data_IF_693871366917
#
_entry.id   IF_693871366917
#
_cell.length_a   1.000
_cell.length_b   1.000
_cell.length_c   1.000
_cell.angle_alpha   90.00
_cell.angle_beta   90.00
_cell.angle_gamma   90.00
#
_symmetry.space_group_name_H-M   'P 1'
#
loop_
_entity.id
_entity.type
_entity.pdbx_description
1 polymer ?
#
# COMPACT_ATOMS: atom_id res chain seq x y z
N UNK A 1 -7.96 -3.32 13.12
CA UNK A 1 -9.12 -3.67 11.71
C UNK A 1 -8.66 -4.00 10.54
N UNK A 2 -9.24 -5.32 10.22
CA UNK A 2 -8.36 -5.71 8.85
C UNK A 2 -9.04 -4.62 7.54
N UNK A 3 -8.49 -5.15 6.09
CA UNK A 3 -8.99 -4.52 4.95
C UNK A 3 -10.31 -4.74 4.62
N UNK A 4 -10.95 -5.82 5.51
CA UNK A 4 -12.07 -6.56 4.99
C UNK A 4 -13.19 -5.18 5.75
N UNK A 5 -12.92 -4.56 6.90
CA UNK A 5 -13.67 -3.68 7.59
C UNK A 5 -13.55 -2.26 6.81
N UNK A 6 -12.59 -2.13 5.83
CA UNK A 6 -12.66 -0.98 5.45
C UNK A 6 -13.82 -0.06 4.71
N UNK A 7 -14.28 1.06 5.22
CA UNK A 7 -14.98 2.13 4.51
C UNK A 7 -14.72 2.46 3.69
N UNK A 8 -15.87 3.13 2.50
CA UNK A 8 -14.74 3.94 1.36
C UNK A 8 -14.52 5.62 1.88
N UNK A 9 -13.44 6.39 1.28
CA UNK A 9 -13.49 7.43 2.38
C UNK A 9 -13.87 8.65 1.40
N UNK A 10 -14.28 9.66 1.97
CA UNK A 10 -14.77 10.56 1.69
C UNK A 10 -15.16 11.73 0.09
N UNK A 11 -15.78 11.37 -0.66
CA UNK A 11 -15.66 11.92 -1.97
C UNK A 11 -14.13 12.89 -1.85
N UNK A 12 -14.63 13.97 -1.20
CA UNK A 12 -13.58 15.16 -1.15
C UNK A 12 -12.05 14.81 -1.35
N UNK A 13 -11.75 13.77 0.11
CA UNK A 13 -10.61 12.88 -0.47
C UNK A 13 -9.95 12.03 -1.33
N UNK A 14 -11.04 11.76 -2.36
CA UNK A 14 -10.54 10.83 -3.09
C UNK A 14 -10.69 11.79 -4.04
N UNK A 15 -11.53 12.75 -4.16
CA UNK A 15 -11.33 13.45 -5.69
C UNK A 15 -10.07 14.61 -5.83
N UNK A 16 -9.34 14.71 -4.79
CA UNK A 16 -7.98 15.04 -5.68
C UNK A 16 -6.80 14.23 -6.09
N UNK A 17 -7.63 12.66 -5.47
CA UNK A 17 -6.61 12.03 -5.95
C UNK A 17 -7.14 11.13 -7.81
N UNK A 18 -8.34 11.58 -8.53
CA UNK A 18 -8.85 11.05 -9.42
C UNK A 18 -8.14 11.59 -10.63
N UNK A 19 -7.27 12.50 -10.66
CA UNK A 19 -6.39 12.80 -11.92
C UNK A 19 -5.20 12.37 -12.11
N UNK A 20 -4.63 11.51 -10.89
CA UNK A 20 -3.39 10.46 -11.16
C UNK A 20 -4.05 8.71 -11.75
N UNK A 21 -4.94 8.48 -11.66
CA UNK A 21 -5.61 6.99 -11.88
C UNK A 21 -6.56 7.11 -12.60
N UNK A 22 -5.87 7.21 -14.66
CA UNK A 22 -6.76 7.09 -15.39
C UNK A 22 -7.98 6.05 -15.54
N UNK A 23 -7.27 4.89 -15.04
CA UNK A 23 -7.77 3.37 -15.45
C UNK A 23 -9.21 3.15 -14.60
N UNK A 24 -10.23 3.12 -14.87
CA UNK A 24 -11.27 2.93 -14.60
C UNK A 24 -11.66 1.62 -13.17
N UNK A 25 -10.89 0.93 -13.51
CA UNK A 25 -10.66 -0.14 -12.21
C UNK A 25 -9.94 0.17 -11.09
N UNK A 26 -8.79 0.92 -11.35
CA UNK A 26 -8.25 1.70 -9.81
C UNK A 26 -9.33 2.76 -9.44
N UNK A 27 -9.95 3.49 -10.16
CA UNK A 27 -10.81 4.44 -9.82
C UNK A 27 -12.38 4.10 -8.68
N UNK A 28 -12.80 2.92 -9.16
CA UNK A 28 -13.69 1.62 -8.57
C UNK A 28 -12.79 1.70 -7.07
N UNK A 29 -11.73 1.20 -6.49
CA UNK A 29 -11.01 0.84 -5.71
C UNK A 29 -10.15 1.82 -4.90
N UNK A 30 -10.00 3.14 -5.64
CA UNK A 30 -9.25 4.30 -4.62
C UNK A 30 -10.26 4.71 -3.73
N UNK A 31 -11.29 4.97 -3.27
CA UNK A 31 -11.47 5.33 -1.89
C UNK A 31 -11.61 4.39 -1.01
N UNK A 32 -11.46 2.78 -0.82
CA UNK A 32 -10.75 2.25 -0.07
C UNK A 32 -9.38 1.87 0.14
N UNK A 33 -8.39 2.64 -1.13
CA UNK A 33 -7.67 2.83 -1.27
C UNK A 33 -6.84 3.84 -0.16
N UNK A 34 -7.56 5.07 -0.10
CA UNK A 34 -7.43 6.33 0.45
C UNK A 34 -8.04 5.77 2.04
N UNK A 35 -8.96 5.03 2.38
CA UNK A 35 -8.91 4.59 3.71
C UNK A 35 -8.15 4.21 4.22
N UNK A 36 -7.48 3.15 3.64
CA UNK A 36 -6.10 2.47 4.02
C UNK A 36 -4.99 3.20 4.14
N UNK A 37 -4.68 3.70 3.14
CA UNK A 37 -3.75 5.12 3.34
C UNK A 37 -3.70 5.61 5.15
N UNK A 38 -4.99 6.66 5.05
CA UNK A 38 -5.33 7.06 6.51
C UNK A 38 -5.39 6.40 7.65
N UNK A 39 -4.82 5.08 7.48
CA UNK A 39 -4.62 4.21 8.98
C UNK A 39 -2.82 4.78 9.39
N UNK A 40 -2.36 4.82 7.94
CA UNK A 40 -0.93 4.77 8.19
C UNK A 40 0.03 3.70 8.31
N UNK A 41 -1.11 2.55 8.70
CA UNK A 41 0.04 1.15 8.48
C UNK A 41 -1.41 -0.06 8.04
N UNK A 42 -0.25 -0.83 7.69
CA UNK A 42 -1.01 -2.36 7.17
C UNK A 42 0.11 -3.37 8.04
N UNK A 43 -0.89 -4.80 8.70
CA UNK A 43 -0.37 -6.04 8.62
C UNK A 43 0.03 -6.87 7.72
N UNK A 44 0.53 -7.26 7.29
CA UNK A 44 0.10 -8.32 6.12
C UNK A 44 1.32 -9.59 6.38
N UNK A 45 1.69 -10.40 4.90
CA UNK A 45 2.01 -11.77 4.92
C UNK A 45 3.19 -11.49 3.42
N UNK A 46 4.06 -11.47 3.00
CA UNK A 46 4.95 -11.91 2.11
C UNK A 46 4.78 -13.27 2.12
N UNK A 47 4.28 -13.09 0.46
CA UNK A 47 3.70 -15.39 0.15
C UNK A 47 5.37 -15.17 -0.65
N UNK A 48 6.18 -16.00 -0.12
CA UNK A 48 7.42 -16.74 -0.22
C UNK A 48 7.06 -18.01 -1.49
N UNK A 49 7.79 -17.70 -2.59
CA UNK A 49 8.00 -19.28 -3.25
C UNK A 49 8.43 -20.39 -3.21
N UNK A 50 8.19 -21.68 -2.64
CA UNK A 50 8.71 -22.72 -2.12
C UNK A 50 9.11 -22.47 -0.84
N UNK A 51 8.66 -21.61 0.44
CA UNK A 51 9.03 -21.89 1.87
C UNK A 51 7.66 -20.57 2.19
N UNK A 52 7.40 -20.75 3.66
CA UNK A 52 6.94 -20.29 4.01
C UNK A 52 6.47 -18.56 4.40
N UNK A 53 4.99 -17.75 4.07
CA UNK A 53 5.24 -16.21 4.31
C UNK A 53 5.85 -15.85 5.67
N UNK A 54 6.31 -14.61 5.29
CA UNK A 54 7.11 -14.03 6.47
C UNK A 54 5.96 -12.47 6.75
N UNK A 55 5.62 -12.76 7.79
CA UNK A 55 5.07 -11.49 8.57
C UNK A 55 5.88 -10.03 7.90
N UNK A 56 4.62 -9.13 7.80
CA UNK A 56 5.43 -7.90 7.93
C UNK A 56 4.29 -6.78 8.25
N UNK A 57 4.91 -5.59 8.82
CA UNK A 57 4.47 -4.50 9.31
C UNK A 57 4.97 -3.49 8.34
N UNK A 58 3.85 -2.91 8.16
CA UNK A 58 4.22 -1.68 6.92
C UNK A 58 3.90 -0.58 7.56
N UNK A 59 3.98 0.68 7.40
CA UNK A 59 3.74 1.93 8.41
C UNK A 59 4.36 3.42 7.69
N UNK A 60 3.54 4.37 7.50
CA UNK A 60 4.12 5.68 6.68
C UNK A 60 3.32 6.91 7.16
N UNK A 61 3.81 7.96 6.65
CA UNK A 61 3.76 9.38 6.88
C UNK A 61 2.13 9.90 6.58
N UNK A 62 1.17 10.17 6.71
CA UNK A 62 0.27 10.58 5.67
C UNK A 62 -0.29 12.00 5.65
N UNK A 63 -0.48 12.19 4.54
CA UNK A 63 -0.34 13.69 4.08
C UNK A 63 -2.05 14.14 3.42
N UNK A 64 -2.07 15.02 2.80
CA UNK A 64 -3.54 15.32 2.29
C UNK A 64 -3.20 15.74 0.72
N UNK A 65 -2.12 15.92 0.27
CA UNK A 65 -2.02 16.33 -0.73
C UNK A 65 -1.02 15.35 -1.81
N UNK A 66 -1.87 14.53 -2.99
CA UNK A 66 -1.30 13.35 -3.61
C UNK A 66 0.63 13.47 -4.24
N UNK A 67 0.81 15.03 -4.21
CA UNK A 67 2.48 15.08 -4.88
C UNK A 67 3.26 14.98 -3.45
N UNK A 68 2.49 14.70 -1.90
CA UNK A 68 3.66 15.09 -1.32
C UNK A 68 4.04 13.50 -1.23
N UNK A 69 5.51 13.50 -0.40
CA UNK A 69 6.27 12.95 0.08
C UNK A 69 5.83 11.90 0.77
N UNK A 70 5.78 10.41 0.69
CA UNK A 70 5.72 9.34 1.57
C UNK A 70 6.71 8.65 1.52
N UNK A 71 6.99 8.17 2.74
CA UNK A 71 8.33 7.37 3.54
C UNK A 71 6.99 6.18 4.11
N UNK A 72 7.00 5.50 3.25
CA UNK A 72 6.75 4.08 3.90
C UNK A 72 8.26 3.02 4.42
N UNK A 73 7.83 2.32 5.65
CA UNK A 73 8.67 1.86 6.11
C UNK A 73 7.91 0.41 6.41
N UNK A 74 8.37 -0.87 6.39
CA UNK A 74 8.66 -2.02 6.18
C UNK A 74 9.36 -2.88 7.08
N UNK A 75 9.02 -3.51 8.00
CA UNK A 75 9.52 -4.41 9.07
C UNK A 75 9.33 -5.68 8.72
N UNK A 76 10.02 -6.79 8.53
CA UNK A 76 9.87 -7.99 8.35
C UNK A 76 9.67 -8.95 9.67
N UNK A 77 9.14 -9.73 9.59
CA UNK A 77 9.01 -11.02 10.99
C UNK A 77 9.37 -10.43 12.39
N UNK A 78 9.25 -9.05 12.57
CA UNK A 78 9.44 -8.37 13.60
C UNK A 78 11.08 -7.97 14.31
N UNK A 79 11.84 -8.24 13.42
CA UNK A 79 13.15 -7.99 13.50
C UNK A 79 13.12 -6.64 12.88
N UNK A 80 14.15 -5.38 13.71
CA UNK A 80 14.55 -3.92 13.51
C UNK A 80 15.09 -4.20 12.58
N UNK A 81 16.12 -5.12 12.83
CA UNK A 81 17.20 -5.35 11.16
C UNK A 81 16.86 -5.53 9.90
N UNK A 82 15.63 -5.92 9.52
CA UNK A 82 15.24 -6.39 8.31
C UNK A 82 14.02 -5.07 8.22
N UNK A 83 14.43 -4.26 8.33
CA UNK A 83 13.78 -2.64 8.19
C UNK A 83 14.07 -2.47 6.89
N UNK A 84 13.08 -1.94 5.80
CA UNK A 84 13.38 -1.46 4.65
C UNK A 84 12.73 0.09 4.77
N UNK A 85 13.17 1.17 4.06
CA UNK A 85 12.46 2.26 4.56
C UNK A 85 12.49 2.86 2.90
N UNK A 86 11.42 3.57 1.87
CA UNK A 86 11.03 4.29 0.97
C UNK A 86 10.71 5.39 0.67
N UNK A 87 11.01 6.43 0.11
CA UNK A 87 10.09 7.61 -0.33
C UNK A 87 9.63 7.79 -1.25
N UNK A 88 8.62 8.03 -1.93
CA UNK A 88 8.20 8.11 -3.06
C UNK A 88 7.03 9.06 -3.25
N UNK A 89 6.37 9.68 -4.06
CA UNK A 89 5.07 10.48 -4.05
C UNK A 89 3.91 9.77 -3.88
N UNK A 90 3.02 10.55 -2.83
CA UNK A 90 1.73 9.96 -1.87
C UNK A 90 0.92 9.25 -3.30
N UNK A 91 0.63 10.13 -4.50
CA UNK A 91 -0.03 9.51 -5.80
C UNK A 91 0.28 7.95 -6.13
N UNK A 92 1.77 7.92 -5.97
CA UNK A 92 2.38 7.10 -6.27
C UNK A 92 2.12 5.70 -5.48
N UNK A 93 2.53 6.03 -4.08
CA UNK A 93 2.35 5.07 -2.41
C UNK A 93 0.48 4.55 -2.66
N UNK A 94 -0.06 5.40 -2.90
CA UNK A 94 -2.00 5.11 -3.16
C UNK A 94 -1.83 4.12 -4.35
N UNK A 95 -1.11 4.20 -5.18
CA UNK A 95 -1.54 3.06 -6.53
C UNK A 95 -0.96 2.05 -5.99
N UNK A 96 0.35 1.44 -5.11
CA UNK A 96 0.78 0.57 -4.49
C UNK A 96 -0.38 -0.33 -3.68
N UNK A 97 -1.40 0.52 -2.68
CA UNK A 97 -2.46 0.31 -1.75
C UNK A 97 -3.32 0.06 -2.25
N UNK A 98 -3.97 0.49 -3.71
CA UNK A 98 -5.11 -0.04 -4.55
C UNK A 98 -4.21 -1.67 -5.31
N UNK A 99 -3.18 -1.74 -5.50
CA UNK A 99 -3.10 -3.11 -5.53
C UNK A 99 -3.30 -4.35 -4.49
N UNK A 100 -2.71 -3.50 -2.78
CA UNK A 100 -2.83 -4.18 -2.31
C UNK A 100 -4.16 -4.97 -1.97
N UNK A 101 -5.25 -3.47 -1.74
CA UNK A 101 -6.85 -3.93 -1.76
C UNK A 101 -6.94 -4.69 -3.04
N UNK A 102 -6.99 -4.75 -4.37
CA UNK A 102 -7.55 -5.66 -5.20
C UNK A 102 -6.64 -7.17 -4.92
N UNK A 103 -5.40 -6.87 -4.33
CA UNK A 103 -4.60 -8.75 -4.24
C UNK A 103 -5.71 -9.44 -2.97
N UNK A 104 -5.94 -8.35 -1.96
CA UNK A 104 -7.04 -8.87 -0.72
C UNK A 104 -8.22 -9.49 -0.90
N UNK A 105 -8.57 -8.81 -1.90
CA UNK A 105 -10.14 -8.98 -2.62
C UNK A 105 -10.16 -10.47 -3.10
N UNK A 106 -9.06 -10.85 -3.96
CA UNK A 106 -8.55 -11.93 -4.28
C UNK A 106 -8.05 -13.10 -3.44
N UNK A 107 -7.17 -13.26 -2.80
CA UNK A 107 -6.29 -14.26 -1.95
C UNK A 107 -6.85 -13.91 -0.52
N UNK A 108 -7.63 -13.17 0.04
CA UNK A 108 -7.51 -12.72 1.57
C UNK A 108 -5.85 -12.63 2.16
N UNK A 109 -5.17 -12.58 1.28
CA UNK A 109 -3.75 -11.89 2.06
C UNK A 109 -3.18 -10.56 1.75
N UNK A 110 -2.70 -9.73 2.43
CA UNK A 110 -2.60 -8.32 2.42
C UNK A 110 -1.26 -8.50 2.12
N UNK A 111 -0.95 -8.35 1.05
CA UNK A 111 0.39 -8.16 0.67
C UNK A 111 0.80 -7.00 -0.22
N UNK A 112 2.27 -6.50 -0.61
CA UNK A 112 2.27 -5.80 -1.48
C UNK A 112 2.74 -6.49 -3.59
N UNK A 113 3.08 -5.68 -4.30
CA UNK A 113 3.09 -6.41 -4.96
C UNK A 113 4.43 -6.61 -5.43
N UNK A 114 4.92 -7.32 -6.29
CA UNK A 114 6.12 -7.45 -6.68
C UNK A 114 7.04 -5.98 -7.40
N UNK A 115 6.18 -5.40 -7.77
CA UNK A 115 6.55 -4.01 -8.76
C UNK A 115 6.98 -3.30 -7.03
N UNK A 116 5.86 -2.97 -6.35
CA UNK A 116 6.66 -2.61 -4.92
C UNK A 116 7.56 -3.27 -4.72
N UNK A 117 8.41 -4.32 -4.27
CA UNK A 117 9.19 -5.18 -3.93
C UNK A 117 10.53 -4.78 -4.66
N UNK A 118 10.38 -4.49 -5.76
CA UNK A 118 11.11 -4.19 -6.71
C UNK A 118 11.91 -3.02 -6.53
N UNK A 119 11.12 -1.90 -5.75
CA UNK A 119 11.13 -0.40 -5.89
C UNK A 119 11.89 -0.30 -4.45
N UNK A 120 10.95 -0.81 -3.29
CA UNK A 120 11.98 -1.13 -1.99
C UNK A 120 12.97 -1.45 -2.01
N UNK A 121 13.56 -2.32 -2.95
CA UNK A 121 15.26 -3.02 -2.54
C UNK A 121 16.18 -2.11 -3.83
N UNK A 122 15.14 -1.58 -4.30
CA UNK A 122 16.44 -0.69 -5.26
C UNK A 122 16.59 -1.28 -6.41
N UNK A 123 15.70 -2.43 -6.99
CA UNK A 123 16.08 -3.18 -7.98
C UNK A 123 15.76 -2.78 -9.53
N UNK A 124 15.28 -1.33 -9.64
CA UNK A 124 15.64 -0.71 -10.68
C UNK A 124 16.30 -0.24 -12.02
N UNK A 125 16.19 -1.11 -12.50
CA UNK A 125 16.77 -1.09 -13.93
C UNK A 125 16.17 0.30 -14.64
#
# INVERSE_FOLDING_TARGET
MTIEQLQPAPPQQVGVYVPYYPQTSKKQILPLAISLYQKGAIEGQRKIEGADSIPFIATWNVSTLPADLCRCRIQFDGNAELSYEIMMANFEFVDFLIEVVMNFRRTRLADFSQSFYRKLLKLED
#
